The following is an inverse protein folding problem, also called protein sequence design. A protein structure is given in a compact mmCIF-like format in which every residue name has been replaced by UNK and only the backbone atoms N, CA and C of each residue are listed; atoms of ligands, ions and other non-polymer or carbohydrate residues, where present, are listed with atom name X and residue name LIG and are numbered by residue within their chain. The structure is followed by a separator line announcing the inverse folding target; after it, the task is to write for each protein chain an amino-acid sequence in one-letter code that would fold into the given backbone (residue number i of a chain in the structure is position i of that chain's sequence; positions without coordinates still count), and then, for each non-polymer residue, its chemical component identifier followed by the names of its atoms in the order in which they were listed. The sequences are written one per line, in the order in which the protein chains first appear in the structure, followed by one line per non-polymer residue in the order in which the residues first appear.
data_IF_496169920655
#
_entry.id   IF_496169920655
#
_cell.length_a   1.000
_cell.length_b   1.000
_cell.length_c   1.000
_cell.angle_alpha   90.00
_cell.angle_beta   90.00
_cell.angle_gamma   90.00
#
_symmetry.space_group_name_H-M   'P 1'
#
loop_
_entity.id
_entity.type
_entity.pdbx_description
1 polymer ?
#
# COMPACT_ATOMS: atom_id res chain seq x y z
N UNK A 1 -13.72 26.19 -2.84
CA UNK A 1 -13.47 25.07 -1.54
C UNK A 1 -12.51 24.12 -1.83
N UNK A 2 -11.37 24.30 -1.37
CA UNK A 2 -10.03 23.47 -1.38
C UNK A 2 -11.07 21.96 -0.62
N UNK A 3 -10.53 20.90 -1.80
CA UNK A 3 -10.72 19.22 -1.62
C UNK A 3 -9.65 19.34 -0.84
N UNK A 4 -10.03 18.05 0.72
CA UNK A 4 -8.75 17.62 1.26
C UNK A 4 -9.19 15.86 1.03
N UNK A 5 -8.72 15.25 0.02
CA UNK A 5 -8.86 14.01 -0.38
C UNK A 5 -7.97 12.99 0.87
N UNK A 6 -8.91 12.22 1.89
CA UNK A 6 -8.71 10.90 2.59
C UNK A 6 -8.35 9.43 2.01
N UNK A 7 -9.25 9.68 0.17
CA UNK A 7 -9.74 7.86 -0.38
C UNK A 7 -8.43 6.98 0.12
N UNK A 8 -8.65 6.23 0.68
CA UNK A 8 -8.21 4.90 0.71
C UNK A 8 -7.27 4.27 0.09
N UNK A 9 -7.91 4.52 -1.41
CA UNK A 9 -7.44 3.99 -2.69
C UNK A 9 -8.59 3.72 -3.87
N UNK A 10 -8.61 4.17 -5.04
CA UNK A 10 -7.39 5.32 -5.19
C UNK A 10 -7.38 6.18 -4.52
N UNK A 11 -5.76 7.31 -4.46
CA UNK A 11 -5.52 7.47 -3.48
C UNK A 11 -5.04 9.04 -3.72
N UNK A 12 -4.53 10.08 -3.26
CA UNK A 12 -4.28 11.08 -3.77
C UNK A 12 -2.83 10.70 -4.53
N UNK A 13 -2.99 11.31 -5.41
CA UNK A 13 -1.18 11.97 -5.93
C UNK A 13 -0.49 12.80 -6.30
N UNK A 14 0.60 13.06 -6.01
CA UNK A 14 2.06 14.18 -6.06
C UNK A 14 1.21 15.27 -7.57
N UNK A 15 0.53 16.39 -7.26
CA UNK A 15 0.82 17.46 -8.05
C UNK A 15 1.03 17.44 -9.96
N UNK A 16 2.36 16.99 -9.35
CA UNK A 16 3.15 17.16 -10.77
C UNK A 16 3.51 16.29 -11.43
N UNK A 17 2.73 14.71 -10.80
CA UNK A 17 2.79 13.61 -11.44
C UNK A 17 1.82 13.49 -12.48
N UNK A 18 0.35 14.24 -11.43
CA UNK A 18 -0.73 14.11 -12.08
C UNK A 18 -1.01 15.36 -13.46
N UNK A 19 0.33 16.64 -13.40
CA UNK A 19 0.05 17.74 -14.38
C UNK A 19 0.88 17.22 -15.51
N UNK A 20 2.27 16.54 -15.33
CA UNK A 20 2.71 15.57 -16.19
C UNK A 20 2.43 14.30 -16.90
N UNK A 21 1.58 13.78 -15.98
CA UNK A 21 0.58 12.66 -16.85
C UNK A 21 -0.54 13.57 -17.90
N UNK A 22 -1.02 14.57 -17.44
CA UNK A 22 -2.26 15.16 -18.27
C UNK A 22 -1.66 15.52 -19.57
N UNK A 23 -0.27 16.08 -19.56
CA UNK A 23 0.64 16.99 -20.84
C UNK A 23 0.65 15.82 -21.50
N UNK A 24 1.55 14.16 -20.96
CA UNK A 24 1.84 13.25 -21.77
C UNK A 24 0.37 12.56 -22.67
N UNK A 25 -0.38 12.61 -22.20
CA UNK A 25 -1.97 11.79 -22.22
C UNK A 25 -2.47 13.32 -23.70
N UNK A 26 -2.18 14.68 -23.89
CA UNK A 26 -2.43 15.52 -24.85
C UNK A 26 -1.16 14.96 -25.75
N UNK A 27 0.16 15.56 -25.87
CA UNK A 27 1.29 15.00 -26.30
C UNK A 27 2.62 14.40 -25.56
N UNK A 28 2.79 13.31 -26.00
CA UNK A 28 4.04 12.76 -25.26
C UNK A 28 5.43 13.03 -25.36
N UNK A 29 6.22 14.17 -25.10
CA UNK A 29 7.58 14.31 -25.11
C UNK A 29 7.08 15.25 -26.40
N UNK A 30 6.26 15.66 -27.30
CA UNK A 30 6.26 16.85 -28.26
C UNK A 30 6.49 15.75 -29.64
N UNK A 31 6.34 14.84 -29.55
CA UNK A 31 5.83 13.59 -31.10
C UNK A 31 4.97 13.62 -31.46
N UNK A 32 4.09 14.15 -31.20
CA UNK A 32 2.69 14.38 -31.99
C UNK A 32 1.51 13.41 -32.22
N UNK A 33 1.99 12.39 -30.65
CA UNK A 33 0.86 11.55 -29.99
C UNK A 33 0.57 11.51 -29.12
N UNK A 34 -0.39 11.30 -28.45
CA UNK A 34 -0.47 10.71 -26.89
C UNK A 34 0.29 9.33 -26.44
N UNK A 35 0.67 9.35 -24.93
CA UNK A 35 1.27 8.23 -24.52
C UNK A 35 0.13 7.26 -24.42
N UNK A 36 -1.26 7.76 -24.58
CA UNK A 36 -2.07 6.31 -24.86
C UNK A 36 -2.06 5.69 -25.90
N UNK A 37 -1.43 6.11 -26.89
CA UNK A 37 -1.89 6.01 -28.33
C UNK A 37 -0.13 5.17 -28.56
N UNK A 38 0.97 5.30 -28.42
CA UNK A 38 2.63 4.85 -28.36
C UNK A 38 2.28 3.19 -27.73
N UNK A 39 2.98 2.42 -28.83
CA UNK A 39 3.37 1.18 -28.27
C UNK A 39 4.29 0.72 -27.01
N UNK A 40 3.61 0.14 -26.24
CA UNK A 40 4.48 -0.85 -25.23
C UNK A 40 5.73 -1.44 -25.77
N UNK A 41 6.17 -1.89 -26.81
CA UNK A 41 7.38 -1.98 -27.69
C UNK A 41 8.05 -0.75 -28.37
N UNK A 42 7.70 0.58 -28.54
CA UNK A 42 8.47 1.44 -28.56
C UNK A 42 9.04 1.70 -27.86
N UNK A 43 10.55 2.61 -28.66
CA UNK A 43 11.41 3.10 -27.49
C UNK A 43 11.16 3.54 -26.45
N UNK A 44 10.50 4.44 -26.82
CA UNK A 44 9.72 5.48 -25.81
C UNK A 44 9.29 5.26 -24.61
N UNK A 45 8.62 4.04 -24.60
CA UNK A 45 8.15 3.27 -23.61
C UNK A 45 8.82 2.25 -23.21
N UNK A 46 9.95 1.48 -23.61
CA UNK A 46 10.94 1.40 -23.26
C UNK A 46 12.10 1.77 -21.90
N UNK A 47 12.40 2.88 -22.75
CA UNK A 47 12.81 4.34 -21.91
C UNK A 47 11.96 4.62 -20.11
N UNK A 48 10.72 4.78 -20.45
CA UNK A 48 10.10 4.84 -19.23
C UNK A 48 9.97 3.60 -18.42
N UNK A 49 10.07 2.46 -18.86
CA UNK A 49 9.90 1.23 -17.77
C UNK A 49 10.90 0.95 -17.46
N UNK A 50 12.22 1.24 -18.19
CA UNK A 50 13.43 1.03 -17.66
C UNK A 50 13.94 2.09 -16.81
N UNK A 51 13.52 3.52 -16.75
CA UNK A 51 13.34 4.70 -15.88
C UNK A 51 12.70 4.40 -14.36
N UNK A 52 11.85 3.59 -14.40
CA UNK A 52 10.99 3.26 -13.00
C UNK A 52 11.63 1.87 -12.63
N UNK A 53 12.14 1.44 -13.07
CA UNK A 53 12.71 0.04 -12.74
C UNK A 53 14.25 0.59 -11.89
N UNK A 54 14.77 1.67 -12.60
CA UNK A 54 16.37 2.18 -12.05
C UNK A 54 15.64 2.79 -10.77
N UNK A 55 14.22 3.82 -10.60
CA UNK A 55 14.17 4.52 -9.94
C UNK A 55 13.64 3.41 -8.41
N UNK A 56 12.86 2.80 -8.64
CA UNK A 56 12.77 2.05 -7.91
C UNK A 56 13.66 0.98 -7.12
N UNK A 57 14.70 0.71 -7.64
CA UNK A 57 16.22 0.28 -7.21
C UNK A 57 16.81 1.04 -6.80
N UNK A 58 17.06 2.28 -6.96
CA UNK A 58 17.63 3.22 -5.69
C UNK A 58 16.96 3.84 -4.72
N UNK A 59 15.55 3.95 -5.06
CA UNK A 59 14.79 4.45 -3.97
C UNK A 59 14.71 3.59 -2.91
N UNK A 60 14.61 2.40 -3.51
CA UNK A 60 14.24 1.52 -2.66
C UNK A 60 15.38 0.98 -1.59
N UNK A 61 16.51 0.93 -2.16
CA UNK A 61 17.68 0.48 -2.53
C UNK A 61 17.86 -1.13 -2.23
N UNK A 62 17.38 -1.62 -3.38
CA UNK A 62 17.17 -3.17 -3.53
C UNK A 62 18.23 -3.82 -4.02
N UNK A 63 18.94 -4.80 -3.37
CA UNK A 63 20.25 -5.16 -3.34
C UNK A 63 20.04 -6.23 -4.88
N UNK A 64 21.58 -6.16 -5.14
CA UNK A 64 21.10 -7.42 -6.60
C UNK A 64 20.73 -9.11 -5.68
N UNK A 65 20.49 -9.17 -7.09
CA UNK A 65 19.68 -10.70 -6.68
C UNK A 65 17.94 -10.62 -6.97
N UNK A 66 17.85 -9.60 -6.79
CA UNK A 66 16.11 -8.85 -6.58
C UNK A 66 15.69 -8.25 -8.05
N UNK A 67 14.81 -8.62 -8.83
CA UNK A 67 13.91 -8.23 -9.84
C UNK A 67 12.32 -7.52 -9.32
N UNK A 68 12.39 -6.11 -10.12
CA UNK A 68 11.19 -5.47 -10.20
C UNK A 68 10.26 -5.44 -10.92
N UNK A 69 9.06 -6.49 -11.18
CA UNK A 69 7.63 -6.35 -12.01
C UNK A 69 6.73 -5.82 -11.96
N UNK A 70 6.38 -5.15 -12.55
CA UNK A 70 5.11 -4.74 -12.87
C UNK A 70 4.04 -5.74 -13.69
N UNK A 71 2.79 -5.40 -13.12
CA UNK A 71 1.53 -6.22 -13.67
C UNK A 71 0.66 -5.48 -13.21
N UNK A 72 -0.56 -6.42 -13.81
CA UNK A 72 -2.03 -5.96 -13.99
C UNK A 72 -2.41 -7.04 -12.44
N UNK A 73 -3.93 -6.55 -12.28
CA UNK A 73 -4.65 -7.29 -11.36
C UNK A 73 -4.74 -7.28 -10.11
N UNK A 74 -4.01 -6.25 -9.39
CA UNK A 74 -3.36 -5.66 -8.03
C UNK A 74 -3.34 -6.55 -7.42
N UNK A 75 -3.37 -6.41 -5.74
CA UNK A 75 -2.72 -7.43 -4.99
C UNK A 75 -3.62 -8.69 -4.60
N UNK A 76 -4.85 -8.10 -5.17
CA UNK A 76 -5.57 -9.83 -5.15
C UNK A 76 -5.02 -10.82 -6.05
N UNK A 77 -4.31 -10.46 -7.24
CA UNK A 77 -3.83 -11.34 -8.08
C UNK A 77 -2.72 -11.88 -7.07
N UNK A 78 -1.94 -11.14 -6.60
CA UNK A 78 -0.53 -11.52 -5.45
C UNK A 78 -1.56 -12.66 -4.56
N UNK A 79 -2.41 -12.60 -3.91
CA UNK A 79 -3.14 -13.43 -3.36
C UNK A 79 -2.68 -14.67 -3.50
N UNK A 80 -3.14 -15.22 -5.08
CA UNK A 80 -2.94 -16.36 -5.63
C UNK A 80 -1.46 -16.50 -6.45
N UNK A 81 -1.22 -15.92 -6.79
CA UNK A 81 0.25 -15.52 -7.60
C UNK A 81 1.61 -16.19 -6.65
N UNK A 82 1.58 -15.46 -5.24
CA UNK A 82 2.19 -15.83 -4.67
C UNK A 82 2.36 -17.57 -3.80
N UNK A 83 1.14 -17.95 -3.60
CA UNK A 83 1.10 -19.06 -2.95
C UNK A 83 1.36 -20.41 -4.16
N UNK A 84 1.35 -19.85 -5.71
CA UNK A 84 1.40 -20.32 -6.91
C UNK A 84 2.98 -20.54 -7.19
N UNK A 85 3.99 -19.48 -6.81
CA UNK A 85 4.87 -19.73 -7.48
C UNK A 85 5.88 -20.00 -6.11
N UNK A 86 5.11 -20.27 -4.48
CA UNK A 86 6.38 -20.35 -3.67
C UNK A 86 5.66 -21.39 -2.90
N UNK A 87 4.35 -21.68 -2.84
CA UNK A 87 3.81 -22.48 -1.45
C UNK A 87 4.18 -24.16 -2.34
N UNK A 88 4.87 -25.13 -1.66
CA UNK A 88 5.16 -26.74 -2.18
C UNK A 88 3.99 -27.51 -1.47
N UNK A 89 4.25 -26.85 0.40
CA UNK A 89 4.13 -27.69 1.30
C UNK A 89 2.98 -27.28 2.05
N UNK A 90 3.51 -25.97 3.24
CA UNK A 90 3.02 -25.54 4.25
C UNK A 90 3.57 -23.94 3.80
N UNK A 91 2.72 -23.39 4.22
CA UNK A 91 3.22 -21.63 4.68
C UNK A 91 2.74 -21.26 6.02
N UNK A 92 2.74 -20.29 6.21
CA UNK A 92 2.84 -19.54 7.54
C UNK A 92 2.25 -18.22 7.41
N UNK A 93 1.57 -17.73 7.95
CA UNK A 93 0.44 -16.57 7.69
C UNK A 93 0.27 -15.65 9.37
N UNK A 94 0.38 -14.54 8.62
CA UNK A 94 -0.31 -13.38 10.29
C UNK A 94 -1.33 -13.25 9.61
N UNK A 95 -2.43 -13.37 10.77
CA UNK A 95 -3.57 -12.89 10.37
C UNK A 95 -3.99 -11.98 11.36
N UNK A 96 -3.96 -10.75 10.08
CA UNK A 96 -4.13 -8.87 10.96
C UNK A 96 -5.11 -7.95 10.00
N UNK A 97 -6.07 -8.91 9.42
CA UNK A 97 -7.37 -7.95 8.56
C UNK A 97 -7.55 -8.51 7.71
N UNK A 98 -8.64 -8.04 6.92
CA UNK A 98 -9.45 -8.83 5.86
C UNK A 98 -8.62 -8.99 4.91
N UNK A 99 -7.32 -8.22 4.42
CA UNK A 99 -6.61 -8.48 3.02
C UNK A 99 -5.79 -9.83 3.38
N UNK A 100 -5.03 -9.71 4.62
CA UNK A 100 -4.05 -11.28 5.12
C UNK A 100 -5.69 -12.57 4.89
N UNK A 101 -6.39 -12.32 5.26
CA UNK A 101 -7.87 -13.47 5.39
C UNK A 101 -8.01 -13.57 4.12
N UNK A 102 -7.45 -13.02 2.79
CA UNK A 102 -8.11 -12.79 1.77
C UNK A 102 -7.25 -13.92 0.96
N UNK A 103 -5.64 -13.54 1.23
CA UNK A 103 -4.23 -14.07 1.06
C UNK A 103 -4.49 -15.39 1.54
N UNK A 104 -4.45 -15.85 3.03
CA UNK A 104 -4.97 -16.98 3.74
C UNK A 104 -6.08 -18.02 2.62
N UNK A 105 -7.24 -17.22 2.66
CA UNK A 105 -8.13 -17.99 1.60
C UNK A 105 -7.37 -18.64 0.40
N UNK A 106 -6.86 -17.72 -0.51
CA UNK A 106 -6.29 -17.74 -1.86
C UNK A 106 -4.91 -19.03 -1.41
N UNK A 107 -4.59 -18.91 -0.73
CA UNK A 107 -3.40 -19.84 -0.31
C UNK A 107 -3.53 -21.32 -0.17
N UNK A 108 -4.77 -21.70 0.68
CA UNK A 108 -4.74 -22.84 0.64
C UNK A 108 -5.48 -23.73 -0.45
N UNK A 109 -5.65 -23.12 -1.84
CA UNK A 109 -5.82 -23.88 -2.85
C UNK A 109 -4.20 -24.22 -3.44
N UNK A 110 -3.36 -23.69 -3.12
CA UNK A 110 -2.03 -24.87 -3.52
C UNK A 110 -1.27 -25.72 -2.31
N UNK A 111 -1.65 -25.32 -0.75
CA UNK A 111 -1.05 -26.28 0.05
C UNK A 111 -1.20 -26.22 1.65
N UNK A 112 -0.95 -26.38 2.44
CA UNK A 112 -1.12 -26.13 3.77
C UNK A 112 -0.59 -24.58 4.56
N UNK A 113 -1.79 -24.01 5.09
CA UNK A 113 -1.24 -23.00 5.73
C UNK A 113 -1.94 -22.88 6.97
N UNK A 114 -1.02 -22.03 7.91
CA UNK A 114 -0.53 -22.24 9.27
C UNK A 114 -0.76 -20.80 10.23
N UNK A 115 -1.83 -20.43 10.21
CA UNK A 115 -2.14 -19.52 11.66
C UNK A 115 -1.14 -19.37 12.27
N UNK A 116 -0.14 -18.40 12.16
CA UNK A 116 0.66 -18.35 13.51
C UNK A 116 0.70 -17.71 14.54
N UNK A 117 -0.35 -16.19 14.25
CA UNK A 117 -0.75 -15.31 15.23
C UNK A 117 -1.82 -14.68 14.27
N UNK A 118 -3.13 -14.13 15.30
CA UNK A 118 -4.20 -13.23 14.61
C UNK A 118 -4.42 -12.23 15.50
N UNK A 119 -4.85 -11.37 15.06
CA UNK A 119 -5.74 -10.46 15.80
C UNK A 119 -6.84 -10.27 15.76
N UNK A 120 -8.08 -11.32 15.22
CA UNK A 120 -9.18 -11.61 14.86
C UNK A 120 -10.05 -11.26 15.98
N UNK A 121 -9.72 -11.73 17.23
CA UNK A 121 -10.63 -12.25 18.58
C UNK A 121 -10.74 -10.84 19.16
N UNK A 122 -9.94 -9.56 18.86
CA UNK A 122 -10.27 -8.09 19.31
C UNK A 122 -10.14 -7.19 18.10
N UNK A 123 -10.94 -7.90 16.85
CA UNK A 123 -11.38 -6.70 15.71
C UNK A 123 -10.15 -6.61 15.30
N UNK A 124 -9.20 -7.04 15.54
CA UNK A 124 -7.71 -6.04 14.55
C UNK A 124 -7.37 -4.91 14.84
N UNK A 125 -7.46 -4.53 16.35
CA UNK A 125 -6.95 -3.32 16.92
C UNK A 125 -5.34 -3.22 17.54
N UNK A 126 -4.87 -4.31 16.86
CA UNK A 126 -3.49 -4.50 16.98
C UNK A 126 -2.90 -5.00 16.51
N UNK A 127 -1.54 -5.27 16.34
CA UNK A 127 -0.36 -5.92 15.36
C UNK A 127 -0.10 -7.46 16.03
N UNK A 128 0.04 -8.25 16.22
CA UNK A 128 0.14 -9.17 16.71
C UNK A 128 2.00 -9.87 16.96
N UNK A 129 2.91 -9.78 18.41
CA UNK A 129 3.88 -9.39 18.91
C UNK A 129 4.30 -11.25 19.09
N UNK A 130 5.17 -11.26 19.74
CA UNK A 130 6.15 -12.32 20.47
C UNK A 130 5.50 -13.63 19.69
N UNK A 131 5.15 -13.94 18.67
CA UNK A 131 4.94 -15.26 18.20
C UNK A 131 6.01 -15.90 17.70
N UNK A 132 6.17 -17.49 17.49
CA UNK A 132 7.48 -18.32 16.65
C UNK A 132 6.57 -18.29 15.51
N UNK A 133 7.83 -18.24 14.65
CA UNK A 133 8.14 -18.35 13.34
C UNK A 133 8.29 -20.09 13.15
N UNK A 134 7.33 -20.93 12.36
CA UNK A 134 8.03 -22.32 12.00
C UNK A 134 8.89 -22.13 11.16
N UNK A 135 10.09 -22.90 11.13
CA UNK A 135 10.76 -23.18 10.41
C UNK A 135 10.45 -24.51 9.31
N UNK A 136 9.40 -25.09 9.29
CA UNK A 136 8.81 -25.92 8.29
C UNK A 136 7.97 -25.66 7.69
N UNK A 137 7.97 -24.42 7.21
CA UNK A 137 7.07 -23.90 6.09
C UNK A 137 7.90 -23.41 5.00
N UNK A 138 7.41 -23.34 3.80
CA UNK A 138 7.74 -22.55 2.66
C UNK A 138 8.32 -21.01 2.72
N UNK A 139 7.20 -20.33 3.44
CA UNK A 139 7.44 -19.20 3.66
C UNK A 139 6.25 -18.56 4.92
N UNK A 140 6.79 -17.35 5.25
CA UNK A 140 6.40 -16.71 6.06
C UNK A 140 5.57 -15.34 5.61
N UNK A 141 4.10 -15.07 5.56
CA UNK A 141 3.10 -14.05 4.71
C UNK A 141 3.02 -13.17 5.82
N UNK A 142 3.29 -11.76 5.71
CA UNK A 142 2.55 -10.92 6.32
C UNK A 142 1.81 -9.71 5.32
N UNK A 143 0.92 -8.86 5.86
CA UNK A 143 0.73 -7.12 5.42
C UNK A 143 1.05 -6.68 6.45
N UNK A 144 2.07 -5.75 5.98
CA UNK A 144 2.47 -4.75 7.14
C UNK A 144 1.54 -3.33 7.25
N UNK A 145 0.84 -2.79 6.49
CA UNK A 145 -0.57 -2.15 6.73
C UNK A 145 -1.58 -2.51 6.50
N UNK A 146 -2.97 -2.43 7.72
CA UNK A 146 -4.32 -2.84 7.39
C UNK A 146 -5.12 -1.98 7.44
N UNK A 147 -5.06 -1.67 5.67
CA UNK A 147 -5.81 0.02 5.40
C UNK A 147 -6.99 0.06 6.08
N UNK A 148 -8.06 -0.99 6.20
CA UNK A 148 -9.35 -0.77 7.12
C UNK A 148 -9.29 -1.04 8.33
N UNK A 149 -8.28 -1.82 9.22
CA UNK A 149 -8.39 -1.78 10.68
C UNK A 149 -7.36 -0.58 11.45
N UNK A 150 -6.28 -0.02 10.44
CA UNK A 150 -5.55 1.04 11.06
C UNK A 150 -4.50 0.37 11.56
N UNK A 151 -3.71 -0.87 11.71
CA UNK A 151 -3.27 -1.02 12.38
C UNK A 151 -1.65 -1.63 11.15
N UNK A 152 -0.46 -1.00 11.32
CA UNK A 152 0.80 -1.30 10.68
C UNK A 152 1.89 -2.03 11.66
N UNK A 153 3.12 -2.50 11.05
CA UNK A 153 3.72 -3.19 11.21
C UNK A 153 4.95 -2.31 11.22
N UNK A 154 5.78 -1.72 12.18
CA UNK A 154 6.80 -0.70 11.71
C UNK A 154 8.25 -1.03 11.64
N UNK A 155 8.32 -2.34 11.92
CA UNK A 155 9.59 -2.61 12.09
C UNK A 155 9.52 -3.62 10.60
N UNK A 156 11.05 -4.09 10.37
CA UNK A 156 11.59 -5.39 9.52
C UNK A 156 11.58 -6.65 10.28
N UNK A 157 10.62 -7.41 9.91
CA UNK A 157 11.04 -8.92 10.81
C UNK A 157 12.05 -9.63 10.47
N UNK A 158 12.66 -10.15 11.40
CA UNK A 158 13.63 -11.16 11.69
C UNK A 158 12.67 -12.35 11.23
N UNK A 159 12.88 -13.62 9.92
CA UNK A 159 12.02 -14.33 9.83
C UNK A 159 13.39 -16.00 9.68
N UNK A 160 13.36 -16.58 10.02
CA UNK A 160 14.48 -17.87 9.84
C UNK A 160 13.92 -18.25 8.23
N UNK A 161 12.40 -17.97 7.46
CA UNK A 161 12.19 -18.73 6.71
C UNK A 161 11.90 -17.37 5.42
N UNK A 162 11.61 -17.68 4.00
CA UNK A 162 11.20 -16.56 3.57
C UNK A 162 10.07 -15.67 3.83
N UNK A 163 10.08 -14.17 3.72
CA UNK A 163 9.13 -13.25 4.07
C UNK A 163 8.33 -13.08 2.91
N UNK A 164 7.53 -12.42 2.54
CA UNK A 164 6.61 -12.54 1.94
C UNK A 164 5.76 -11.25 2.47
N UNK A 165 5.59 -10.02 2.03
CA UNK A 165 4.91 -8.57 2.90
C UNK A 165 3.57 -8.28 1.29
N UNK A 166 2.47 -8.22 1.93
CA UNK A 166 1.38 -7.48 1.42
C UNK A 166 2.40 -6.06 1.93
N UNK A 167 2.68 -5.13 0.86
CA UNK A 167 2.92 -3.43 1.60
C UNK A 167 1.93 -2.46 0.77
N UNK A 168 1.03 -2.76 -0.17
CA UNK A 168 -0.23 -2.49 -0.89
C UNK A 168 -0.25 -0.69 -0.23
N UNK A 169 -0.02 -0.70 1.26
CA UNK A 169 -0.79 0.77 1.86
C UNK A 169 0.29 1.58 2.53
N UNK A 170 1.39 0.62 2.94
CA UNK A 170 2.83 1.22 3.28
C UNK A 170 3.63 1.34 2.04
N UNK A 171 3.67 1.05 0.93
CA UNK A 171 4.79 1.16 -0.07
C UNK A 171 5.38 1.97 0.08
N UNK A 172 6.88 2.35 -0.18
CA UNK A 172 7.45 3.35 -0.42
C UNK A 172 7.19 4.70 0.58
N UNK A 173 6.39 4.48 2.02
CA UNK A 173 6.35 4.95 3.13
C UNK A 173 7.41 5.72 4.48
N UNK A 174 8.26 4.84 4.10
CA UNK A 174 9.48 4.90 5.07
C UNK A 174 10.95 3.88 4.30
N UNK A 175 12.15 4.36 4.65
CA UNK A 175 13.02 2.99 4.50
C UNK A 175 12.72 1.87 4.96
N UNK A 176 13.12 0.49 4.66
CA UNK A 176 12.80 -1.17 4.69
C UNK A 176 14.07 -1.71 4.06
N UNK A 177 14.62 -2.49 5.05
CA UNK A 177 15.30 -3.32 4.62
C UNK A 177 15.11 -4.44 4.08
N UNK A 178 15.05 -4.20 2.63
CA UNK A 178 14.75 -5.44 1.41
C UNK A 178 15.47 -6.61 1.58
N UNK A 179 16.61 -6.59 1.96
CA UNK A 179 17.43 -7.98 2.05
C UNK A 179 16.79 -9.01 3.22
N UNK A 180 15.83 -8.35 3.76
CA UNK A 180 14.99 -8.96 4.36
C UNK A 180 13.73 -9.82 4.22
N UNK A 181 13.35 -9.23 3.06
CA UNK A 181 12.45 -9.96 2.35
C UNK A 181 12.50 -10.78 1.26
N UNK A 182 11.68 -11.75 1.16
CA UNK A 182 12.02 -12.56 -0.50
C UNK A 182 10.79 -12.43 -1.02
N UNK A 183 9.90 -12.12 -1.36
CA UNK A 183 9.06 -11.39 -1.97
C UNK A 183 8.29 -10.27 -1.29
N UNK A 184 8.03 -8.82 -2.06
CA UNK A 184 7.81 -7.46 -1.30
C UNK A 184 6.31 -7.20 -2.68
N UNK A 185 5.15 -7.48 -2.42
CA UNK A 185 4.13 -6.68 -3.39
C UNK A 185 3.20 -5.31 -2.81
N UNK A 186 2.39 -4.74 -3.78
CA UNK A 186 1.50 -4.18 -3.73
C UNK A 186 0.91 -3.61 -4.58
N UNK A 187 -0.03 -2.79 -4.60
CA UNK A 187 -0.97 -2.51 -5.79
C UNK A 187 -0.93 -0.53 -5.47
N UNK A 188 -0.26 -0.20 -6.93
CA UNK A 188 0.71 1.23 -6.65
C UNK A 188 -0.81 2.54 -6.48
N UNK A 189 -1.82 1.90 -6.43
CA UNK A 189 -3.54 3.05 -6.23
C UNK A 189 -3.30 3.21 -5.09
N UNK A 190 -3.04 3.05 -3.56
CA UNK A 190 -2.74 3.49 -2.69
C UNK A 190 -1.80 4.75 -2.42
N UNK A 191 -0.43 4.49 -2.66
CA UNK A 191 0.52 5.09 -1.85
C UNK A 191 1.34 5.42 -3.38
N UNK A 192 1.92 4.80 -4.36
CA UNK A 192 3.14 5.06 -5.13
C UNK A 192 2.55 5.23 -6.82
N UNK A 193 1.18 5.39 -7.15
CA UNK A 193 0.75 5.51 -8.40
C UNK A 193 -0.70 5.20 -9.08
N UNK A 194 -1.13 5.37 -9.94
CA UNK A 194 -2.82 5.15 -10.13
C UNK A 194 -3.14 3.74 -9.98
N UNK A 195 -4.22 3.31 -9.60
CA UNK A 195 -5.03 2.07 -10.31
C UNK A 195 -4.72 1.46 -11.63
N UNK A 196 -3.69 0.25 -11.72
CA UNK A 196 -3.68 -0.04 -12.86
C UNK A 196 -2.60 -1.37 -12.94
N UNK A 197 -1.44 -0.19 -11.61
CA UNK A 197 -0.35 -1.58 -11.57
C UNK A 197 -0.18 -2.11 -10.17
N UNK A 198 0.51 -3.62 -10.44
CA UNK A 198 0.63 -3.77 -9.06
C UNK A 198 2.64 -4.07 -9.39
N UNK A 199 3.16 -3.50 -8.14
CA UNK A 199 4.54 -3.64 -7.99
C UNK A 199 4.67 -4.99 -7.15
N UNK A 200 5.81 -5.99 -7.97
CA UNK A 200 6.43 -6.77 -7.05
C UNK A 200 7.92 -6.64 -6.98
N UNK A 201 8.16 -6.47 -5.59
CA UNK A 201 10.10 -6.96 -5.77
C UNK A 201 10.21 -8.18 -4.97
N UNK A 202 10.73 -8.88 -5.95
CA UNK A 202 11.44 -10.75 -5.58
C UNK A 202 12.53 -10.83 -6.26
N UNK A 203 13.34 -11.89 -4.85
CA UNK A 203 14.52 -12.87 -4.91
C UNK A 203 14.21 -13.38 -5.91
N UNK A 204 15.14 -13.56 -7.15
CA UNK A 204 15.53 -14.43 -8.12
C UNK A 204 15.51 -16.29 -7.93
N UNK A 205 16.31 -15.98 -6.63
CA UNK A 205 16.93 -17.39 -5.49
C UNK A 205 15.54 -18.15 -5.35
N UNK A 206 14.65 -17.79 -5.35
CA UNK A 206 13.55 -18.60 -4.52
C UNK A 206 12.16 -19.25 -5.40
N UNK A 207 12.51 -18.84 -6.85
CA UNK A 207 11.66 -19.06 -7.83
C UNK A 207 12.10 -20.31 -8.59
N UNK A 208 11.20 -21.02 -9.47
CA UNK A 208 11.15 -22.41 -9.59
C UNK A 208 11.23 -23.52 -8.77
N UNK A 209 10.88 -23.12 -7.71
CA UNK A 209 11.24 -24.69 -6.61
C UNK A 209 9.66 -25.43 -6.66
N UNK A 210 8.78 -24.81 -6.68
CA UNK A 210 7.98 -25.50 -6.89
C UNK A 210 7.95 -26.67 -8.08
N UNK A 211 6.95 -27.88 -7.63
CA UNK A 211 7.07 -28.95 -8.62
C UNK A 211 5.84 -28.79 -9.33
N UNK A 212 4.74 -28.16 -9.09
CA UNK A 212 3.59 -27.81 -9.93
C UNK A 212 3.87 -26.76 -11.24
N UNK A 213 3.21 -27.11 -12.66
CA UNK A 213 3.16 -26.37 -13.52
C UNK A 213 2.53 -24.86 -13.14
N UNK A 214 3.16 -24.49 -13.35
CA UNK A 214 2.36 -22.77 -13.25
C UNK A 214 2.22 -21.93 -14.81
N UNK A 215 0.94 -21.50 -15.09
CA UNK A 215 0.85 -21.13 -16.10
C UNK A 215 1.88 -19.81 -16.53
N UNK A 216 2.01 -19.25 -17.78
CA UNK A 216 3.10 -18.40 -18.07
C UNK A 216 2.07 -17.25 -17.12
N UNK A 217 1.32 -17.11 -17.16
CA UNK A 217 0.80 -15.43 -16.98
C UNK A 217 1.37 -15.63 -15.24
N UNK A 218 0.91 -16.69 -14.80
CA UNK A 218 1.25 -16.62 -13.16
C UNK A 218 2.88 -16.72 -12.77
N UNK A 219 3.49 -16.98 -13.51
CA UNK A 219 5.11 -17.77 -13.32
C UNK A 219 5.44 -15.76 -13.74
N UNK A 220 6.25 -15.73 -12.09
CA UNK A 220 7.18 -14.62 -11.99
C UNK A 220 8.54 -15.01 -12.48
N UNK A 221 8.98 -15.40 -13.26
CA UNK A 221 10.11 -15.80 -14.36
C UNK A 221 9.80 -15.32 -15.67
N UNK A 222 8.76 -15.59 -15.76
CA UNK A 222 7.87 -15.32 -17.48
C UNK A 222 8.09 -14.32 -17.38
N UNK A 223 7.86 -13.27 -16.54
CA UNK A 223 7.39 -11.62 -16.57
C UNK A 223 8.97 -11.46 -16.51
N UNK A 224 9.62 -11.56 -15.45
CA UNK A 224 11.05 -11.39 -15.07
C UNK A 224 11.95 -11.27 -16.81
N UNK A 225 11.77 -12.24 -17.03
CA UNK A 225 12.36 -12.53 -18.37
C UNK A 225 12.07 -11.48 -19.24
N UNK A 226 10.67 -11.18 -19.30
CA UNK A 226 9.98 -10.09 -20.94
C UNK A 226 9.78 -8.74 -19.91
N UNK A 227 10.92 -8.51 -18.96
CA UNK A 227 10.96 -7.05 -18.27
C UNK A 227 9.32 -6.41 -18.30
N UNK A 228 8.89 -7.30 -17.41
CA UNK A 228 7.41 -7.04 -17.30
C UNK A 228 6.75 -7.00 -18.93
N UNK A 229 6.74 -7.00 -19.94
CA UNK A 229 6.52 -6.98 -20.87
C UNK A 229 5.63 -8.04 -21.76
N UNK A 230 6.03 -9.11 -21.38
CA UNK A 230 5.38 -10.26 -22.02
C UNK A 230 3.98 -10.36 -21.94
N UNK A 231 2.82 -9.57 -21.83
CA UNK A 231 1.89 -8.97 -22.26
C UNK A 231 1.81 -7.80 -22.10
N UNK A 232 0.41 -7.09 -22.75
CA UNK A 232 0.75 -5.50 -22.88
C UNK A 232 0.51 -5.17 -21.45
N UNK A 233 1.37 -4.41 -20.41
CA UNK A 233 1.69 -3.55 -19.36
C UNK A 233 0.84 -2.21 -19.44
N UNK A 234 0.04 -1.59 -18.40
CA UNK A 234 -0.56 -0.83 -18.29
C UNK A 234 0.21 0.55 -18.46
N UNK A 235 0.28 1.18 -19.93
CA UNK A 235 1.36 2.02 -20.34
C UNK A 235 1.37 3.67 -18.98
N UNK A 236 -0.13 4.06 -19.72
CA UNK A 236 -0.32 5.10 -18.54
C UNK A 236 0.04 5.24 -17.17
N UNK A 237 -0.66 3.92 -16.63
CA UNK A 237 -0.56 4.03 -15.04
C UNK A 237 0.96 3.53 -14.80
N UNK A 238 2.08 2.59 -15.88
CA UNK A 238 3.63 2.63 -15.66
C UNK A 238 4.22 4.53 -15.53
N UNK A 239 4.21 5.11 -16.90
CA UNK A 239 4.40 6.67 -16.80
C UNK A 239 3.67 7.03 -15.36
N UNK A 240 2.73 7.28 -14.75
CA UNK A 240 2.17 8.10 -13.67
C UNK A 240 3.21 7.53 -12.29
N UNK A 241 2.94 6.64 -12.52
CA UNK A 241 3.96 5.48 -11.86
C UNK A 241 5.37 6.45 -11.48
N UNK A 242 5.99 5.96 -12.58
CA UNK A 242 7.10 6.69 -12.48
C UNK A 242 7.11 7.90 -12.55
N UNK A 243 6.23 9.13 -12.99
CA UNK A 243 6.44 10.03 -12.64
C UNK A 243 5.95 10.35 -10.73
N UNK A 244 5.52 10.00 -10.29
CA UNK A 244 5.35 9.67 -8.68
C UNK A 244 6.53 9.14 -7.60
N UNK A 245 7.54 8.43 -8.54
CA UNK A 245 8.93 8.03 -8.13
C UNK A 245 9.71 9.24 -8.40
N UNK A 246 9.75 10.06 -9.38
CA UNK A 246 10.70 10.97 -9.58
C UNK A 246 10.12 12.04 -8.13
N UNK A 247 8.84 12.30 -8.38
CA UNK A 247 8.55 13.25 -7.50
C UNK A 247 9.04 13.14 -5.80
N UNK A 248 8.80 11.58 -5.50
CA UNK A 248 9.23 10.89 -4.23
C UNK A 248 11.16 11.10 -4.03
N UNK A 249 11.63 10.79 -4.82
CA UNK A 249 13.05 11.44 -5.02
C UNK A 249 13.00 12.65 -4.94
N UNK A 250 12.82 13.79 -5.84
CA UNK A 250 13.06 15.12 -5.51
C UNK A 250 12.91 15.76 -4.14
N UNK A 251 11.61 15.47 -3.38
CA UNK A 251 11.63 15.91 -2.41
C UNK A 251 12.50 15.09 -1.13
N UNK A 252 13.66 14.25 -1.33
CA UNK A 252 14.78 13.34 -0.83
C UNK A 252 14.13 12.47 0.15
N UNK A 253 13.40 11.62 -0.87
CA UNK A 253 13.31 10.15 -1.02
C UNK A 253 12.72 9.39 0.20
N UNK A 254 13.00 8.60 0.84
CA UNK A 254 12.28 7.81 2.16
C UNK A 254 12.00 8.46 2.84
N UNK A 255 13.82 8.46 3.39
CA UNK A 255 13.98 9.26 5.01
C UNK A 255 12.85 10.79 5.18
N UNK A 256 12.89 11.18 3.85
CA UNK A 256 12.15 12.83 4.16
C UNK A 256 10.82 12.20 4.02
N UNK A 257 10.66 11.67 3.22
CA UNK A 257 8.50 11.04 3.29
C UNK A 257 8.28 10.65 4.63
N UNK A 258 9.18 9.18 5.23
CA UNK A 258 8.92 9.03 6.79
C UNK A 258 8.62 10.24 7.33
N UNK A 259 9.77 11.19 7.82
CA UNK A 259 9.23 12.53 8.53
C UNK A 259 8.34 13.00 8.56
N UNK A 260 7.77 13.27 6.80
CA UNK A 260 6.01 13.92 6.83
C UNK A 260 5.28 13.22 7.32
N UNK A 261 5.22 11.34 7.11
CA UNK A 261 3.94 11.17 7.34
C UNK A 261 4.02 10.42 8.65
N UNK A 262 5.19 10.52 10.38
CA UNK A 262 5.04 10.81 10.99
C UNK A 262 4.75 11.95 11.56
N UNK A 263 4.94 13.40 11.15
CA UNK A 263 4.50 14.20 11.22
C UNK A 263 3.02 14.60 11.30
N UNK A 264 2.46 14.04 10.01
CA UNK A 264 1.19 13.97 9.52
C UNK A 264 0.01 13.14 10.78
N UNK A 265 0.36 11.76 11.08
CA UNK A 265 -0.33 10.71 11.65
C UNK A 265 -0.09 11.71 13.53
N UNK A 266 1.05 12.04 13.84
CA UNK A 266 1.12 12.71 15.02
C UNK A 266 0.13 13.65 15.18
N UNK A 267 -0.60 14.36 14.17
CA UNK A 267 -0.67 15.67 14.20
C UNK A 267 -2.28 15.39 14.35
N UNK A 268 -2.90 14.42 13.53
CA UNK A 268 -4.43 14.02 13.95
C UNK A 268 -4.22 13.13 14.94
N UNK A 269 -3.49 12.05 15.16
CA UNK A 269 -3.61 11.45 16.59
C UNK A 269 -3.32 11.96 17.91
N UNK A 270 -3.10 12.76 17.60
CA UNK A 270 -2.46 14.08 18.88
C UNK A 270 -4.06 14.35 19.35
N UNK A 271 -4.63 14.88 18.38
CA UNK A 271 -5.88 15.78 18.33
C UNK A 271 -6.96 14.65 18.45
N UNK A 272 -7.06 13.25 18.39
CA UNK A 272 -8.24 12.10 18.76
C UNK A 272 -7.96 11.90 20.03
N UNK A 273 -6.36 11.67 20.48
CA UNK A 273 -6.49 11.38 22.22
C UNK A 273 -6.41 12.44 22.93
N UNK A 274 -6.80 14.01 22.44
CA UNK A 274 -7.03 15.39 23.24
C UNK A 274 -9.24 15.34 23.09
N UNK A 275 -9.02 15.02 22.15
CA UNK A 275 -10.69 15.65 21.55
C UNK A 275 -11.81 14.75 22.41
N UNK A 276 -12.43 14.76 23.52
CA UNK A 276 -13.54 14.22 24.45
C UNK A 276 -14.48 13.38 23.46
N UNK A 277 -14.69 14.12 22.30
CA UNK A 277 -15.82 13.25 20.90
C UNK A 277 -15.15 12.14 20.44
N UNK A 278 -13.91 12.36 20.02
CA UNK A 278 -13.00 10.45 19.32
C UNK A 278 -12.24 10.18 20.09
N UNK A 279 -12.50 8.92 19.37
CA UNK A 279 -11.36 7.81 19.92
C UNK A 279 -11.07 6.87 19.01
N UNK A 280 -9.74 6.67 19.34
CA UNK A 280 -8.75 5.35 17.98
C UNK A 280 -9.32 4.63 18.21
N UNK A 281 -9.69 3.58 17.56
CA UNK A 281 -9.93 2.24 17.31
C UNK A 281 -9.01 1.40 17.37
N UNK A 282 -7.39 1.72 17.81
CA UNK A 282 -6.21 1.04 17.58
C UNK A 282 -5.40 1.30 18.44
N UNK A 283 -4.71 0.02 19.37
CA UNK A 283 -3.80 0.57 20.33
C UNK A 283 -2.61 1.33 19.85
N UNK A 284 -2.13 1.79 20.94
CA UNK A 284 -1.31 3.23 20.71
C UNK A 284 0.06 2.47 19.53
N UNK A 285 1.14 1.66 20.28
CA UNK A 285 1.77 0.82 19.67
C UNK A 285 1.54 0.23 18.17
N UNK A 286 0.45 0.04 17.78
CA UNK A 286 -0.05 -0.91 16.79
C UNK A 286 -0.45 0.12 15.70
N UNK A 287 -0.91 1.71 15.66
CA UNK A 287 -1.58 2.70 15.26
C UNK A 287 -0.82 2.68 14.24
N UNK A 288 -1.42 2.72 12.89
CA UNK A 288 -0.81 2.92 11.43
C UNK A 288 -0.88 4.74 10.72
N UNK A 289 0.72 5.28 10.58
CA UNK A 289 0.87 6.40 10.23
C UNK A 289 -0.12 6.44 8.57
N UNK A 290 -0.83 5.74 7.93
CA UNK A 290 -1.05 5.69 6.41
C UNK A 290 -2.47 5.53 6.77
N UNK A 291 -3.18 4.47 7.61
CA UNK A 291 -4.75 4.77 7.61
C UNK A 291 -5.31 5.00 8.96
N UNK A 292 -5.48 6.13 9.15
CA UNK A 292 -5.95 6.43 10.98
C UNK A 292 -7.36 6.59 10.85
N UNK A 293 -7.78 5.30 11.36
CA UNK A 293 -9.10 5.04 12.09
C UNK A 293 -9.57 5.27 13.08
N UNK A 294 -10.54 5.70 13.29
CA UNK A 294 -11.09 6.35 14.41
C UNK A 294 -13.13 6.54 14.69
N UNK A 295 -13.56 6.70 15.88
CA UNK A 295 -15.20 6.63 15.81
C UNK A 295 -15.74 7.48 16.69
N UNK A 296 -16.54 8.13 16.76
CA UNK A 296 -16.98 8.79 18.33
C UNK A 296 -17.09 8.07 19.43
N UNK A 297 -16.91 8.90 20.46
CA UNK A 297 -17.41 8.34 21.65
C UNK A 297 -18.54 7.73 21.66
N UNK A 298 -18.98 6.37 23.25
CA UNK A 298 -20.41 6.46 22.91
C UNK A 298 -21.44 7.42 22.62
N UNK A 299 -21.66 8.06 23.78
CA UNK A 299 -21.96 9.32 24.66
C UNK A 299 -22.45 10.66 23.27
N UNK A 300 -21.27 9.86 22.43
CA UNK A 300 -21.77 10.99 20.69
C UNK A 300 -21.73 10.17 19.56
N UNK A 301 -22.06 9.16 19.84
CA UNK A 301 -22.34 8.09 19.03
C UNK A 301 -23.38 8.73 17.76
N UNK A 302 -24.80 9.16 17.91
CA UNK A 302 -25.93 9.33 17.28
C UNK A 302 -25.64 10.55 16.50
N UNK A 303 -24.21 11.66 16.53
CA UNK A 303 -23.38 12.99 15.86
C UNK A 303 -23.01 11.86 14.83
N UNK A 304 -23.03 10.87 14.68
CA UNK A 304 -21.93 10.37 13.19
C UNK A 304 -22.25 11.25 11.90
N UNK A 305 -23.52 11.03 11.44
CA UNK A 305 -23.81 11.44 10.00
C UNK A 305 -23.95 12.91 10.48
N UNK A 306 -23.98 13.51 11.55
CA UNK A 306 -24.03 15.27 11.57
C UNK A 306 -22.14 15.66 10.80
N UNK A 307 -21.59 14.79 11.88
CA UNK A 307 -20.00 14.92 11.47
C UNK A 307 -19.97 14.49 10.14
N UNK A 308 -19.99 14.18 9.49
CA UNK A 308 -19.88 12.81 8.35
C UNK A 308 -20.43 14.87 7.31
N UNK A 309 -21.74 15.28 7.13
CA UNK A 309 -21.66 16.14 6.26
C UNK A 309 -21.47 17.73 7.01
N UNK A 310 -20.75 17.82 8.05
CA UNK A 310 -19.78 18.97 8.74
C UNK A 310 -18.87 18.89 8.25
N UNK A 311 -18.05 17.64 8.17
CA UNK A 311 -16.48 17.87 7.57
C UNK A 311 -16.93 17.38 5.63
N UNK A 312 -17.59 16.88 5.74
CA UNK A 312 -18.03 17.17 4.00
C UNK A 312 -18.61 19.46 3.85
N UNK A 313 -18.95 19.60 3.95
CA UNK A 313 -19.23 20.93 4.09
C UNK A 313 -17.90 21.80 4.27
N UNK A 314 -17.07 21.10 5.09
CA UNK A 314 -15.40 21.86 5.25
C UNK A 314 -14.05 21.07 3.85
N UNK A 315 -14.46 20.56 3.26
CA UNK A 315 -14.25 19.97 1.52
C UNK A 315 -13.53 18.50 2.18
N UNK A 316 -13.46 17.96 3.28
CA UNK A 316 -13.09 16.70 3.58
C UNK A 316 -13.82 15.86 2.50
N UNK A 317 -12.72 14.75 1.86
CA UNK A 317 -13.77 13.91 0.79
C UNK A 317 -12.68 12.38 1.60
N UNK A 318 -13.71 11.40 1.67
CA UNK A 318 -13.03 9.60 1.75
C UNK A 318 -12.87 9.92 2.87
N UNK A 319 -13.33 10.40 4.04
CA UNK A 319 -13.15 9.86 5.75
C UNK A 319 -14.37 9.07 6.25
N UNK A 320 -15.14 8.41 5.30
CA UNK A 320 -16.23 7.57 6.12
C UNK A 320 -14.84 6.42 6.32
N UNK A 321 -15.56 5.71 7.28
CA UNK A 321 -14.76 4.48 7.98
C UNK A 321 -14.79 3.01 6.74
N UNK A 322 -14.73 1.87 6.65
CA UNK A 322 -15.09 0.94 6.34
C UNK A 322 -16.15 0.30 7.00
N UNK A 323 -17.19 -0.28 6.08
CA UNK A 323 -18.57 -0.87 6.87
C UNK A 323 -18.20 -2.11 7.99
N UNK A 324 -17.07 -2.75 7.93
CA UNK A 324 -16.74 -3.74 9.12
C UNK A 324 -16.13 -2.92 10.47
N UNK A 325 -15.73 -1.43 10.06
CA UNK A 325 -14.93 -0.85 11.57
C UNK A 325 -16.34 -0.06 11.50
N UNK A 326 -16.62 0.69 10.73
CA UNK A 326 -17.71 2.20 10.93
C UNK A 326 -17.18 3.41 11.22
N UNK A 327 -17.68 4.14 11.69
CA UNK A 327 -16.78 5.43 12.28
C UNK A 327 -16.34 6.22 10.85
N UNK A 328 -15.03 6.52 11.15
CA UNK A 328 -14.01 6.94 10.10
C UNK A 328 -12.66 6.98 9.90
N UNK A 329 -12.10 7.20 8.93
CA UNK A 329 -10.87 6.98 8.38
C UNK A 329 -10.02 7.92 7.73
N UNK A 330 -8.89 8.62 8.32
CA UNK A 330 -8.31 9.46 6.96
C UNK A 330 -7.12 8.59 6.79
N UNK A 331 -7.24 8.57 5.20
CA UNK A 331 -5.90 7.88 4.42
C UNK A 331 -4.84 9.01 4.27
N UNK A 332 -3.84 8.89 4.85
CA UNK A 332 -2.70 10.30 5.10
C UNK A 332 -1.66 9.90 4.32
N UNK A 333 -1.62 9.21 3.00
CA UNK A 333 -0.32 8.69 1.97
C UNK A 333 0.80 9.62 2.05
N UNK A 334 1.55 9.28 1.38
CA UNK A 334 2.92 9.99 0.84
C UNK A 334 2.35 11.61 0.28
N UNK A 335 1.68 11.78 -0.83
CA UNK A 335 1.38 12.71 -1.62
C UNK A 335 -0.24 13.43 -0.87
N UNK A 336 -0.23 13.08 0.54
CA UNK A 336 -1.34 13.97 1.22
C UNK A 336 -0.54 15.20 2.07
N UNK A 337 -1.03 16.45 1.56
CA UNK A 337 0.07 17.40 1.96
C UNK A 337 -0.59 17.64 3.68
N UNK A 338 0.36 17.86 4.92
CA UNK A 338 -0.05 17.87 6.10
C UNK A 338 -1.12 19.06 6.51
N UNK A 339 -0.88 20.37 5.67
CA UNK A 339 -2.42 21.28 5.57
C UNK A 339 -3.46 20.87 5.49
N UNK A 340 -3.70 19.31 4.51
CA UNK A 340 -4.85 18.66 4.70
C UNK A 340 -5.55 18.18 6.43
N UNK A 341 -4.56 17.31 6.64
CA UNK A 341 -4.34 17.27 7.99
C UNK A 341 -4.99 17.98 8.87
N UNK A 342 -4.46 19.00 8.76
CA UNK A 342 -4.68 20.28 9.85
C UNK A 342 -5.87 21.10 9.60
N UNK A 343 -6.44 20.67 8.26
CA UNK A 343 -8.07 21.05 7.91
C UNK A 343 -8.99 20.34 8.50
N UNK A 344 -8.76 18.79 8.66
CA UNK A 344 -9.05 18.00 9.37
C UNK A 344 -9.18 18.07 10.71
N UNK A 345 -8.16 18.63 11.58
CA UNK A 345 -7.78 18.62 13.10
C UNK A 345 -9.24 20.26 13.42
N UNK A 346 -8.87 20.73 12.39
CA UNK A 346 -9.69 21.79 12.65
C UNK A 346 -11.05 22.09 12.79
N UNK A 347 -11.38 20.76 11.39
CA UNK A 347 -12.71 21.06 11.64
C UNK A 347 -13.36 19.89 12.98
N UNK A 348 -12.38 18.95 12.93
CA UNK A 348 -12.82 18.05 14.81
C UNK A 348 -13.20 18.88 15.73
N UNK A 349 -11.75 19.92 16.05
CA UNK A 349 -12.31 21.08 17.30
C UNK A 349 -13.47 21.92 16.96
N UNK A 350 -13.69 22.49 15.75
CA UNK A 350 -14.52 23.39 15.49
C UNK A 350 -15.99 22.28 15.99
N UNK A 351 -15.98 21.15 15.62
CA UNK A 351 -17.22 20.04 15.83
C UNK A 351 -17.10 20.19 17.38
N UNK A 352 -16.27 19.59 18.07
CA UNK A 352 -16.20 19.80 19.92
C UNK A 352 -16.77 21.23 20.01
N UNK A 353 -16.61 21.98 19.56
CA UNK A 353 -17.04 23.46 20.22
C UNK A 353 -18.35 23.53 20.09
N UNK A 354 -18.78 22.96 19.05
CA UNK A 354 -20.58 23.06 18.55
C UNK A 354 -21.46 22.07 19.78
N UNK A 355 -20.89 20.78 20.32
CA UNK A 355 -21.76 19.83 20.81
C UNK A 355 -20.90 19.87 22.33
#
# INVERSE_FOLDING_TARGET
MIKHNFNPGPAILPRIAIENTAKAVLDFNGIGMSILEISHRSKEFQAIIDEAFALFKEIFNIPKGYQVIFLGGGASTQFAMVPYNLLEKKAAYLETGVWAKKAIKEAKYFGDVNIIASSAAQNFTYYPKGFNIPTDVDYLHITTNNTIYGTELREDLNSPVYLVADMSSDFLSRPVDVSKYALIYGGAQKNIGPAGVTVIIVREDILGKVTRVIPSMFDYRTHIKNGSMFNTPPVLPIFTLNETLKWLKSIGGLTKIEEMNIAKANLLYNEIDRNKMFVGTVEKESRSRMNICFVLNEQYKELSDTFMEFAKNKGMVGIKGHRLVGGFRASTYNALPIESVQALVNCMQEFEKMH
#
